data_IF_894980927286
#
_entry.id   IF_894980927286
#
_cell.length_a   1.000
_cell.length_b   1.000
_cell.length_c   1.000
_cell.angle_alpha   90.00
_cell.angle_beta   90.00
_cell.angle_gamma   90.00
#
_symmetry.space_group_name_H-M   'P 1'
#
loop_
_entity.id
_entity.type
_entity.pdbx_description
1 polymer ?
#
# COMPACT_ATOMS: atom_id res chain seq x y z
N UNK A 1 -13.82 43.35 0.42
CA UNK A 1 -14.81 41.67 0.78
C UNK A 1 -14.57 41.74 1.57
N UNK A 2 -15.71 41.56 2.78
CA UNK A 2 -15.98 41.10 4.12
C UNK A 2 -14.83 40.34 5.06
N UNK A 3 -14.37 40.86 5.85
CA UNK A 3 -13.53 40.25 6.84
C UNK A 3 -13.77 38.89 6.92
N UNK A 4 -14.88 38.59 6.97
CA UNK A 4 -15.76 37.44 7.78
C UNK A 4 -15.39 36.37 6.39
N UNK A 5 -16.17 36.68 5.56
CA UNK A 5 -15.94 35.95 4.22
C UNK A 5 -14.18 35.62 3.77
N UNK A 6 -13.06 36.45 4.11
CA UNK A 6 -11.98 36.00 4.05
C UNK A 6 -11.33 34.60 4.55
N UNK A 7 -11.91 35.08 5.91
CA UNK A 7 -11.64 33.84 6.84
C UNK A 7 -12.82 32.92 6.37
N UNK A 8 -13.89 32.86 5.93
CA UNK A 8 -14.17 31.08 5.36
C UNK A 8 -13.15 30.86 4.35
N UNK A 9 -13.34 31.31 3.57
CA UNK A 9 -12.44 31.11 2.33
C UNK A 9 -10.88 30.20 2.74
N UNK A 10 -10.46 31.07 3.59
CA UNK A 10 -8.77 30.42 4.29
C UNK A 10 -9.32 29.22 4.88
N UNK A 11 -10.39 28.90 5.68
CA UNK A 11 -10.53 27.85 6.32
C UNK A 11 -11.05 26.80 5.26
N UNK A 12 -11.79 27.16 4.10
CA UNK A 12 -12.23 25.91 3.12
C UNK A 12 -10.55 25.82 2.46
N UNK A 13 -9.71 26.36 2.06
CA UNK A 13 -8.39 26.21 1.43
C UNK A 13 -7.99 24.91 2.58
N UNK A 14 -7.92 25.40 3.64
CA UNK A 14 -6.93 24.71 4.93
C UNK A 14 -7.12 23.24 4.73
N UNK A 15 -9.01 22.89 5.08
CA UNK A 15 -9.27 21.64 4.93
C UNK A 15 -9.48 20.72 4.00
N UNK A 16 -9.26 21.53 2.51
CA UNK A 16 -8.56 20.57 1.26
C UNK A 16 -7.50 19.92 1.51
N UNK A 17 -6.61 20.75 1.93
CA UNK A 17 -4.98 20.11 1.57
C UNK A 17 -4.55 18.60 2.34
N UNK A 18 -5.68 17.89 2.69
CA UNK A 18 -5.50 17.21 4.00
C UNK A 18 -5.82 15.91 2.97
N UNK A 19 -6.58 16.01 1.67
CA UNK A 19 -6.92 14.90 1.02
C UNK A 19 -5.92 14.21 0.07
N UNK A 20 -4.62 14.16 1.00
CA UNK A 20 -3.51 12.89 -0.15
C UNK A 20 -4.53 11.32 -0.64
N UNK A 21 -4.07 11.03 -1.59
CA UNK A 21 -4.61 10.20 -2.20
C UNK A 21 -3.16 8.89 -1.64
N UNK A 22 -4.26 7.95 -1.21
CA UNK A 22 -2.99 7.18 -0.95
C UNK A 22 -1.83 6.52 -1.92
N UNK A 23 -0.74 6.42 -1.28
CA UNK A 23 0.29 5.92 -2.77
C UNK A 23 0.38 4.80 -3.52
N UNK A 24 0.26 4.39 -4.43
CA UNK A 24 -0.07 3.41 -5.16
C UNK A 24 1.20 2.13 -4.35
N UNK A 25 0.69 0.91 -4.24
CA UNK A 25 1.06 -0.22 -3.28
C UNK A 25 2.14 -0.49 -4.25
N UNK A 26 3.61 -0.54 -3.75
CA UNK A 26 4.98 -1.28 -4.44
C UNK A 26 4.37 -2.18 -5.12
N UNK A 27 4.98 -2.32 -6.64
CA UNK A 27 4.77 -3.23 -7.45
C UNK A 27 5.11 -4.96 -6.53
N UNK A 28 4.65 -5.95 -6.48
CA UNK A 28 4.61 -6.98 -6.52
C UNK A 28 5.66 -7.56 -7.30
N UNK A 29 6.66 -7.94 -6.81
CA UNK A 29 7.82 -8.74 -7.63
C UNK A 29 7.46 -10.18 -7.84
N UNK A 30 7.87 -10.90 -8.88
CA UNK A 30 7.33 -12.39 -9.28
C UNK A 30 8.50 -12.97 -9.31
N UNK A 31 9.10 -12.88 -8.06
CA UNK A 31 10.80 -13.51 -7.89
C UNK A 31 10.23 -14.90 -7.09
N UNK A 32 9.03 -15.45 -6.77
CA UNK A 32 8.47 -16.69 -5.62
C UNK A 32 9.11 -17.73 -6.19
N UNK A 33 10.01 -17.97 -5.37
CA UNK A 33 10.60 -19.29 -4.84
C UNK A 33 10.07 -20.68 -3.65
N UNK A 34 10.02 -21.77 -3.42
CA UNK A 34 9.65 -22.53 -2.63
C UNK A 34 10.44 -22.56 -1.39
N UNK A 35 9.64 -22.71 -0.59
CA UNK A 35 10.36 -22.02 0.73
C UNK A 35 11.16 -23.13 1.60
N UNK A 36 12.25 -23.15 2.22
CA UNK A 36 13.29 -24.33 2.73
C UNK A 36 12.60 -25.22 3.99
N UNK A 37 11.55 -24.61 4.12
CA UNK A 37 10.79 -25.55 5.03
C UNK A 37 10.01 -26.17 5.09
N UNK A 38 9.48 -26.40 3.41
CA UNK A 38 8.39 -27.31 3.41
C UNK A 38 8.93 -28.76 2.93
N UNK A 39 7.68 -29.21 3.05
CA UNK A 39 7.76 -30.89 3.16
C UNK A 39 8.61 -31.15 1.59
N UNK A 40 8.69 -32.44 1.83
CA UNK A 40 9.30 -33.23 0.77
C UNK A 40 8.61 -33.45 -0.30
N UNK A 41 9.03 -32.73 -1.84
CA UNK A 41 7.83 -32.77 -2.77
C UNK A 41 7.17 -31.51 -3.04
N UNK A 42 6.99 -30.81 -1.82
CA UNK A 42 6.10 -29.57 -1.82
C UNK A 42 6.59 -28.54 -2.26
N UNK A 43 5.58 -27.84 -3.55
CA UNK A 43 6.11 -26.58 -3.96
C UNK A 43 5.79 -25.18 -2.95
N UNK A 44 4.83 -25.56 -2.15
CA UNK A 44 4.09 -24.23 -1.70
C UNK A 44 4.47 -24.38 0.19
N UNK A 45 4.60 -23.15 0.90
CA UNK A 45 4.40 -22.22 0.37
C UNK A 45 5.88 -21.78 -0.62
N UNK A 46 5.46 -20.82 -1.45
CA UNK A 46 6.59 -19.94 -2.07
C UNK A 46 6.71 -18.69 -1.19
N UNK A 47 8.06 -17.76 -1.37
CA UNK A 47 8.21 -16.79 -0.86
C UNK A 47 8.81 -15.48 -2.18
N UNK A 48 8.87 -14.64 -1.62
CA UNK A 48 9.60 -13.48 -2.57
C UNK A 48 10.44 -12.66 -1.90
N UNK A 49 11.24 -11.74 -2.86
CA UNK A 49 12.39 -11.19 -2.21
C UNK A 49 11.62 -10.16 -0.99
N UNK A 50 10.81 -9.54 -1.57
CA UNK A 50 9.95 -8.65 -0.64
C UNK A 50 9.25 -9.46 0.76
N UNK A 51 9.41 -10.49 0.91
CA UNK A 51 8.87 -10.92 2.14
C UNK A 51 7.47 -11.62 1.80
N UNK A 52 6.96 -11.22 1.04
CA UNK A 52 5.46 -11.64 0.27
C UNK A 52 5.78 -13.36 0.47
N UNK A 53 4.67 -14.57 1.25
CA UNK A 53 4.66 -15.90 0.48
C UNK A 53 2.66 -15.87 -0.12
N UNK A 54 2.63 -16.87 -0.80
CA UNK A 54 2.11 -17.37 -1.38
C UNK A 54 1.28 -18.87 -1.16
N UNK A 55 0.21 -19.52 -1.16
CA UNK A 55 -0.29 -20.64 -0.65
C UNK A 55 -0.76 -21.05 -1.69
N UNK A 56 -1.08 -22.63 -1.66
CA UNK A 56 -2.16 -23.42 -2.80
C UNK A 56 -2.71 -24.35 -1.97
N UNK A 57 -3.53 -24.43 -2.01
CA UNK A 57 -4.30 -25.52 -1.00
C UNK A 57 -5.24 -26.15 -1.93
#
# INVERSE_FOLDING_TARGET
MNMKSLSIFLLIQAISVCCYAQPAMPPIIEDFKPSTCNQPGQLYPMVNSQGYARFKI
#
